data_IF_909650246693
#
_entry.id   IF_909650246693
#
_cell.length_a   1.000
_cell.length_b   1.000
_cell.length_c   1.000
_cell.angle_alpha   90.00
_cell.angle_beta   90.00
_cell.angle_gamma   90.00
#
_symmetry.space_group_name_H-M   'P 1'
#
loop_
_entity.id
_entity.type
_entity.pdbx_description
1 polymer ?
#
# COMPACT_ATOMS: atom_id res chain seq x y z
N UNK A 1 -7.53 -13.87 -26.38
CA UNK A 1 -6.53 -13.38 -25.81
C UNK A 1 -6.67 -12.93 -24.30
N UNK A 2 -7.37 -11.14 -24.94
CA UNK A 2 -7.31 -10.36 -23.66
C UNK A 2 -8.02 -11.13 -22.38
N UNK A 3 -9.01 -12.07 -23.00
CA UNK A 3 -10.07 -12.66 -21.96
C UNK A 3 -9.21 -13.70 -20.66
N UNK A 4 -8.25 -14.18 -21.69
CA UNK A 4 -7.36 -15.00 -20.51
C UNK A 4 -6.52 -14.05 -19.08
N UNK A 5 -5.89 -13.21 -20.18
CA UNK A 5 -5.29 -12.18 -19.23
C UNK A 5 -5.75 -11.64 -18.49
N UNK A 6 -7.34 -10.87 -18.96
CA UNK A 6 -7.78 -10.56 -17.77
C UNK A 6 -8.22 -11.54 -16.51
N UNK A 7 -8.97 -12.51 -16.86
CA UNK A 7 -8.72 -13.77 -15.96
C UNK A 7 -8.16 -14.26 -14.69
N UNK A 8 -6.82 -14.35 -15.14
CA UNK A 8 -5.08 -14.58 -14.59
C UNK A 8 -4.94 -13.52 -13.68
N UNK A 9 -5.60 -11.59 -13.94
CA UNK A 9 -5.39 -10.72 -13.86
C UNK A 9 -6.00 -10.85 -12.18
N UNK A 10 -7.46 -10.84 -12.84
CA UNK A 10 -8.37 -11.22 -11.77
C UNK A 10 -8.25 -11.80 -10.61
N UNK A 11 -7.83 -13.44 -10.65
CA UNK A 11 -8.09 -14.68 -10.15
C UNK A 11 -6.46 -13.90 -8.81
N UNK A 12 -5.66 -13.49 -9.61
CA UNK A 12 -4.24 -12.97 -9.02
C UNK A 12 -4.57 -11.84 -8.18
N UNK A 13 -5.37 -11.11 -8.39
CA UNK A 13 -6.05 -10.02 -7.23
C UNK A 13 -6.54 -10.22 -6.07
N UNK A 14 -7.25 -11.34 -6.01
CA UNK A 14 -8.33 -12.22 -5.42
C UNK A 14 -7.53 -12.77 -4.16
N UNK A 15 -6.96 -13.77 -4.82
CA UNK A 15 -5.47 -14.60 -4.14
C UNK A 15 -4.56 -13.70 -3.38
N UNK A 16 -4.14 -12.85 -4.41
CA UNK A 16 -3.01 -11.48 -3.70
C UNK A 16 -3.56 -11.21 -2.54
N UNK A 17 -4.49 -10.60 -2.47
CA UNK A 17 -5.09 -9.86 -0.83
C UNK A 17 -5.72 -10.64 0.12
N UNK A 18 -5.94 -12.06 -0.11
CA UNK A 18 -6.65 -12.76 0.54
C UNK A 18 -4.96 -13.64 1.41
N UNK A 19 -4.00 -13.72 0.71
CA UNK A 19 -2.33 -13.85 1.44
C UNK A 19 -1.81 -13.02 1.90
N UNK A 20 -1.89 -11.61 1.27
CA UNK A 20 -1.44 -10.68 2.29
C UNK A 20 -1.80 -10.68 4.03
N UNK A 21 -3.56 -10.76 3.35
CA UNK A 21 -4.42 -10.86 4.72
C UNK A 21 -3.63 -11.51 5.81
N UNK A 22 -3.41 -13.07 5.35
CA UNK A 22 -3.43 -14.08 5.53
C UNK A 22 -1.72 -13.67 6.24
N UNK A 23 -1.09 -13.29 5.55
CA UNK A 23 0.68 -12.95 6.21
C UNK A 23 0.26 -11.95 7.33
N UNK A 24 -0.34 -10.90 7.19
CA UNK A 24 -0.44 -9.79 8.16
C UNK A 24 -1.38 -10.22 9.32
N UNK A 25 -2.35 -11.55 9.01
CA UNK A 25 -3.09 -11.69 10.48
C UNK A 25 -2.07 -12.76 11.66
N UNK A 26 -1.54 -13.48 10.52
CA UNK A 26 -0.40 -14.79 11.55
C UNK A 26 0.64 -14.12 11.77
N UNK A 27 1.28 -12.57 11.16
CA UNK A 27 2.20 -12.02 11.93
C UNK A 27 1.40 -11.23 13.34
N UNK A 28 0.57 -10.63 13.02
CA UNK A 28 -0.13 -10.30 13.87
C UNK A 28 -0.43 -10.91 15.30
N UNK A 29 -0.65 -12.12 15.16
CA UNK A 29 -1.10 -13.30 16.17
C UNK A 29 -0.21 -13.53 16.54
N UNK A 30 0.63 -13.35 15.96
CA UNK A 30 2.12 -14.28 16.26
C UNK A 30 2.19 -15.65 16.42
N UNK A 31 1.79 -16.70 15.77
CA UNK A 31 2.03 -18.16 15.21
C UNK A 31 2.50 -18.43 14.48
N UNK A 32 2.97 -19.69 14.35
CA UNK A 32 4.50 -19.87 13.64
C UNK A 32 5.51 -19.22 13.51
N UNK A 33 6.14 -19.05 12.56
CA UNK A 33 7.71 -18.57 12.63
C UNK A 33 8.13 -17.31 13.25
N UNK A 34 6.89 -16.58 13.56
CA UNK A 34 6.47 -14.62 14.05
C UNK A 34 6.51 -14.43 15.62
N UNK A 35 6.44 -15.81 16.38
CA UNK A 35 6.40 -15.92 17.89
C UNK A 35 7.21 -14.63 18.49
N UNK A 36 8.48 -14.25 17.55
CA UNK A 36 9.12 -13.08 18.09
C UNK A 36 9.17 -11.43 17.53
N UNK A 37 8.64 -11.56 16.55
CA UNK A 37 8.18 -10.17 16.13
C UNK A 37 6.76 -9.48 16.05
N UNK A 38 5.95 -10.06 17.23
CA UNK A 38 4.89 -9.26 17.59
C UNK A 38 5.07 -8.38 17.21
N UNK A 39 4.35 -7.35 16.35
CA UNK A 39 4.22 -6.06 16.01
C UNK A 39 2.70 -5.74 15.65
N UNK A 40 2.00 -5.18 16.20
CA UNK A 40 0.55 -4.21 16.08
C UNK A 40 0.89 -3.55 14.57
N UNK A 41 2.20 -3.24 14.15
CA UNK A 41 2.29 -2.74 12.88
C UNK A 41 2.37 -3.79 11.66
N UNK A 42 1.91 -5.24 11.96
CA UNK A 42 1.66 -6.41 10.84
C UNK A 42 1.39 -5.29 9.28
N UNK A 43 -0.13 -4.85 9.96
CA UNK A 43 -0.46 -4.36 8.30
C UNK A 43 0.22 -3.53 7.99
N UNK A 44 0.78 -2.07 8.67
CA UNK A 44 1.73 -0.96 8.12
C UNK A 44 3.00 -1.63 7.41
N UNK A 45 3.61 -2.78 7.55
CA UNK A 45 4.59 -3.45 7.59
C UNK A 45 4.56 -4.45 5.83
N UNK A 46 3.62 -5.13 6.30
CA UNK A 46 2.74 -5.81 5.08
C UNK A 46 2.86 -4.91 3.92
N UNK A 47 2.33 -4.19 3.94
CA UNK A 47 1.98 -3.01 2.84
C UNK A 47 2.87 -2.80 2.48
N UNK A 48 4.42 -2.10 3.40
CA UNK A 48 5.56 -1.77 2.74
C UNK A 48 6.30 -2.65 1.87
N UNK A 49 6.50 -3.93 2.78
CA UNK A 49 7.27 -4.80 2.08
C UNK A 49 6.24 -5.26 0.83
N UNK A 50 5.15 -5.54 0.88
CA UNK A 50 4.65 -5.78 -0.68
C UNK A 50 4.46 -4.57 -1.32
N UNK A 51 4.88 -3.36 -1.14
CA UNK A 51 5.35 -1.82 -2.21
C UNK A 51 6.41 -1.68 -2.76
N UNK A 52 7.08 -2.68 -1.74
CA UNK A 52 9.24 -3.09 -2.04
C UNK A 52 9.15 -4.06 -3.24
N UNK A 53 7.92 -5.16 -2.92
CA UNK A 53 8.71 -6.34 -3.94
C UNK A 53 7.58 -5.84 -4.88
N UNK A 54 6.64 -4.91 -4.79
CA UNK A 54 6.37 -4.77 -6.36
C UNK A 54 7.11 -3.79 -7.54
N UNK A 55 7.85 -3.14 -6.81
CA UNK A 55 8.47 -2.24 -7.66
C UNK A 55 9.41 -3.50 -8.44
N UNK A 56 10.29 -3.59 -8.34
CA UNK A 56 11.18 -4.71 -8.83
C UNK A 56 10.35 -6.04 -9.79
N UNK A 57 9.47 -6.28 -9.56
CA UNK A 57 8.17 -7.03 -10.45
C UNK A 57 7.56 -5.85 -11.47
N UNK A 58 7.65 -4.99 -11.69
CA UNK A 58 6.78 -4.19 -12.25
C UNK A 58 8.05 -3.82 -13.17
N UNK A 59 9.15 -3.28 -12.36
CA UNK A 59 10.26 -2.50 -13.72
C UNK A 59 10.63 -4.23 -14.54
N UNK A 60 10.60 -4.60 -14.05
CA UNK A 60 10.99 -5.95 -14.48
C UNK A 60 10.21 -7.16 -15.84
N UNK A 61 8.76 -6.46 -15.72
CA UNK A 61 7.87 -6.78 -16.42
C UNK A 61 7.57 -6.31 -17.61
N UNK A 62 8.49 -5.26 -17.66
CA UNK A 62 8.22 -4.35 -19.17
C UNK A 62 9.47 -4.61 -19.97
N UNK A 63 11.00 -5.13 -19.86
CA UNK A 63 11.94 -5.59 -20.62
C UNK A 63 11.11 -7.01 -21.22
N UNK A 64 10.46 -7.72 -20.23
CA UNK A 64 10.18 -9.39 -20.91
C UNK A 64 9.44 -9.38 -21.83
N UNK A 65 8.45 -8.38 -22.05
CA UNK A 65 7.75 -8.19 -23.57
C UNK A 65 8.31 -8.33 -24.82
N UNK A 66 9.28 -8.23 -24.83
CA UNK A 66 10.01 -8.37 -25.91
C UNK A 66 11.28 -9.73 -26.11
N UNK A 67 11.34 -10.28 -24.67
CA UNK A 67 11.77 -11.76 -24.72
C UNK A 67 11.05 -13.27 -24.78
N UNK A 68 10.58 -13.13 -24.04
CA UNK A 68 9.36 -14.71 -24.46
C UNK A 68 7.83 -14.28 -23.44
N UNK A 69 6.91 -15.00 -24.39
CA UNK A 69 5.50 -14.66 -24.02
C UNK A 69 5.08 -15.21 -22.74
N UNK A 70 5.39 -16.57 -22.01
CA UNK A 70 5.54 -17.27 -20.81
C UNK A 70 6.04 -16.62 -19.75
N UNK A 71 6.98 -15.75 -19.81
CA UNK A 71 7.37 -14.67 -18.97
C UNK A 71 7.11 -13.61 -18.60
N UNK A 72 6.51 -12.74 -19.49
CA UNK A 72 5.27 -12.26 -19.45
C UNK A 72 4.06 -12.51 -18.98
N UNK A 73 3.83 -13.91 -18.89
CA UNK A 73 2.42 -13.80 -18.46
C UNK A 73 2.84 -14.58 -16.53
N UNK A 74 3.99 -14.95 -16.18
CA UNK A 74 4.13 -14.60 -15.04
C UNK A 74 4.16 -13.89 -14.46
N UNK A 75 5.09 -12.36 -14.98
CA UNK A 75 5.03 -11.21 -14.36
C UNK A 75 4.18 -10.82 -13.84
N UNK A 76 3.30 -10.64 -15.56
CA UNK A 76 1.98 -9.70 -14.90
C UNK A 76 0.86 -10.59 -14.09
N UNK A 77 0.88 -11.97 -13.56
CA UNK A 77 0.89 -12.51 -12.49
C UNK A 77 0.77 -11.77 -11.13
N UNK A 78 2.27 -11.87 -11.53
CA UNK A 78 3.03 -11.21 -10.28
C UNK A 78 2.68 -10.10 -9.42
N UNK A 79 2.44 -9.17 -10.87
CA UNK A 79 2.35 -7.52 -10.58
C UNK A 79 1.10 -7.63 -10.72
N UNK A 80 -0.04 -8.35 -11.01
CA UNK A 80 -1.56 -8.25 -10.29
C UNK A 80 -1.49 -9.02 -8.58
N UNK A 81 -0.77 -9.55 -8.59
CA UNK A 81 -0.57 -10.32 -7.25
C UNK A 81 -0.49 -9.67 -5.97
N UNK A 82 0.90 -8.74 -6.23
CA UNK A 82 1.68 -8.41 -4.98
C UNK A 82 1.03 -7.08 -4.60
N UNK A 83 0.72 -5.68 -5.63
CA UNK A 83 0.56 -4.18 -5.44
C UNK A 83 -1.35 -4.80 -4.75
N UNK A 84 -2.08 -6.20 -5.10
CA UNK A 84 -3.19 -6.30 -4.64
C UNK A 84 -3.05 -6.10 -3.09
N UNK A 85 -2.69 -7.04 -2.56
CA UNK A 85 -2.02 -6.86 -0.75
C UNK A 85 -2.32 -5.49 -0.94
N UNK A 86 -2.09 -4.41 -1.04
CA UNK A 86 -1.65 -3.38 -0.56
C UNK A 86 -2.62 -2.51 -0.38
N UNK A 87 -3.84 -2.50 -1.09
CA UNK A 87 -5.07 -1.81 -1.27
C UNK A 87 -5.91 -2.68 0.23
N UNK A 88 -5.73 -3.91 0.47
CA UNK A 88 -6.11 -4.16 1.47
C UNK A 88 -5.60 -4.01 2.75
N UNK A 89 -4.32 -4.23 2.94
CA UNK A 89 -3.25 -3.80 4.24
C UNK A 89 -3.38 -1.97 4.88
N UNK A 90 -3.55 -1.07 3.51
CA UNK A 90 -4.21 0.30 3.66
C UNK A 90 -6.04 0.84 4.25
N UNK A 91 -6.49 -0.58 3.64
CA UNK A 91 -8.09 -0.29 4.82
C UNK A 91 -7.90 -1.11 5.91
N UNK A 92 -7.07 -1.92 6.44
CA UNK A 92 -7.01 -2.32 7.15
C UNK A 92 -6.34 -1.58 8.72
N UNK A 93 -5.11 -0.75 8.18
CA UNK A 93 -4.69 0.17 8.79
C UNK A 93 -5.86 1.35 8.85
N UNK A 94 -6.69 1.80 7.69
CA UNK A 94 -7.14 3.16 8.05
C UNK A 94 -8.70 2.52 9.62
N UNK A 95 -9.11 1.03 9.45
CA UNK A 95 -10.04 0.89 10.20
C UNK A 95 -9.21 0.66 11.79
N UNK A 96 -7.79 0.40 11.87
CA UNK A 96 -7.08 0.63 13.39
C UNK A 96 -6.86 1.97 14.01
N UNK A 97 -6.92 2.96 13.10
CA UNK A 97 -6.73 4.48 13.30
C UNK A 97 -8.42 5.33 13.66
N UNK A 98 -8.95 4.61 12.52
CA UNK A 98 -10.51 5.16 12.87
C UNK A 98 -11.23 4.64 13.76
N UNK A 99 -12.10 5.52 15.12
CA UNK A 99 -13.34 5.00 15.78
C UNK A 99 -14.31 4.19 14.77
N UNK A 100 -15.00 3.49 15.80
CA UNK A 100 -15.98 2.40 14.66
C UNK A 100 -17.10 3.20 14.43
N UNK A 101 -17.58 4.31 15.25
CA UNK A 101 -18.43 5.17 15.06
C UNK A 101 -18.52 6.42 13.73
N UNK A 102 -17.81 6.30 12.93
CA UNK A 102 -17.21 7.47 11.91
C UNK A 102 -16.36 6.32 10.68
N UNK A 103 -16.45 4.97 10.87
CA UNK A 103 -15.19 4.54 10.14
C UNK A 103 -16.31 4.22 8.51
N UNK A 104 -17.33 4.07 8.08
CA UNK A 104 -18.36 4.25 7.04
C UNK A 104 -17.80 5.64 6.57
N UNK A 105 -18.35 6.84 6.58
CA UNK A 105 -18.17 8.21 6.31
C UNK A 105 -16.45 8.18 5.75
N UNK A 106 -15.45 7.86 7.04
CA UNK A 106 -14.00 8.07 6.30
C UNK A 106 -13.61 7.10 5.46
N UNK A 107 -14.02 6.23 5.34
CA UNK A 107 -13.44 5.01 4.48
C UNK A 107 -14.34 5.24 3.04
N UNK A 108 -15.19 5.93 3.14
CA UNK A 108 -16.16 6.13 1.60
C UNK A 108 -14.84 7.73 1.16
N UNK A 109 -14.94 8.95 1.48
CA UNK A 109 -13.85 9.76 1.91
C UNK A 109 -12.60 9.71 1.19
N UNK A 110 -11.75 8.13 1.88
CA UNK A 110 -10.35 7.85 1.42
C UNK A 110 -10.71 7.25 -0.19
N UNK A 111 -12.57 6.59 -0.19
CA UNK A 111 -12.01 5.72 -1.77
C UNK A 111 -12.61 6.71 -3.02
N UNK A 112 -12.99 7.96 -2.56
CA UNK A 112 -13.71 9.56 -3.68
C UNK A 112 -12.31 10.16 -3.64
N UNK A 113 -11.19 9.94 -2.82
CA UNK A 113 -10.22 10.56 -3.04
C UNK A 113 -9.18 9.92 -3.89
N UNK A 114 -9.33 8.63 -3.48
CA UNK A 114 -8.16 7.42 -4.23
C UNK A 114 -8.77 7.78 -5.61
N UNK A 115 -9.85 6.89 -5.62
CA UNK A 115 -10.34 6.92 -7.36
C UNK A 115 -9.98 8.35 -7.89
N UNK A 116 -10.82 9.74 -7.66
CA UNK A 116 -10.57 10.88 -7.88
C UNK A 116 -8.96 11.18 -8.43
N UNK A 117 -8.22 10.85 -7.27
CA UNK A 117 -6.48 10.92 -7.79
C UNK A 117 -5.94 10.10 -8.30
N UNK A 118 -6.01 8.46 -8.56
CA UNK A 118 -5.26 7.52 -8.65
C UNK A 118 -6.16 6.93 -10.24
N UNK A 119 -7.12 6.50 -10.09
CA UNK A 119 -8.11 5.61 -10.75
C UNK A 119 -8.45 6.30 -12.55
N UNK A 120 -9.26 7.40 -11.77
CA UNK A 120 -9.58 8.53 -12.87
C UNK A 120 -8.76 9.12 -13.59
N UNK A 121 -7.65 9.54 -13.19
CA UNK A 121 -6.69 10.41 -13.72
C UNK A 121 -5.52 9.79 -14.33
N UNK A 122 -4.86 8.56 -13.68
CA UNK A 122 -4.12 7.34 -13.93
C UNK A 122 -3.83 6.98 -15.24
N UNK A 123 -4.61 6.74 -16.30
CA UNK A 123 -4.67 6.43 -17.71
C UNK A 123 -4.15 7.92 -18.57
N UNK A 124 -4.99 8.91 -18.18
CA UNK A 124 -5.10 10.36 -18.47
C UNK A 124 -3.18 10.64 -18.37
N UNK A 125 -3.12 10.84 -17.00
CA UNK A 125 -1.58 11.25 -16.91
C UNK A 125 0.02 9.95 -17.25
N UNK A 126 -0.33 8.85 -17.88
CA UNK A 126 0.35 8.47 -18.28
C UNK A 126 0.18 8.26 -19.80
N UNK A 127 -0.57 8.66 -20.50
CA UNK A 127 -1.05 9.16 -21.84
C UNK A 127 -0.43 10.48 -21.94
N UNK A 128 -0.52 11.52 -21.52
CA UNK A 128 0.00 12.33 -21.38
C UNK A 128 2.14 12.56 -21.33
N UNK A 129 2.67 11.81 -20.49
CA UNK A 129 3.81 11.16 -20.47
C UNK A 129 4.43 10.91 -21.79
N UNK A 130 3.68 9.79 -22.23
CA UNK A 130 3.89 9.34 -23.54
C UNK A 130 4.05 10.12 -24.70
N UNK A 131 2.86 11.01 -24.76
CA UNK A 131 2.87 11.87 -25.53
C UNK A 131 3.80 12.91 -25.66
N UNK A 132 4.30 12.81 -24.44
CA UNK A 132 4.85 14.41 -24.26
C UNK A 132 6.84 13.29 -24.96
N UNK A 133 7.05 12.23 -23.79
CA UNK A 133 8.12 11.64 -24.87
C UNK A 133 8.39 11.48 -26.28
N UNK A 134 7.32 11.14 -26.88
CA UNK A 134 6.93 10.98 -28.48
C UNK A 134 7.44 12.39 -28.96
N UNK A 135 7.05 13.67 -28.67
CA UNK A 135 7.42 15.03 -29.53
C UNK A 135 6.26 14.76 -30.74
N UNK A 136 5.80 14.28 -31.36
CA UNK A 136 4.82 14.45 -32.09
C UNK A 136 5.31 13.23 -33.53
N UNK A 137 6.30 12.50 -33.10
CA UNK A 137 6.69 11.23 -33.79
C UNK A 137 5.42 10.34 -34.12
N UNK A 138 5.28 10.07 -35.65
CA UNK A 138 4.36 8.94 -36.01
C UNK A 138 4.87 7.02 -36.17
N UNK A 139 6.32 7.37 -35.80
CA UNK A 139 7.10 6.33 -35.81
C UNK A 139 6.62 4.73 -34.92
N UNK A 140 6.28 3.76 -35.02
CA UNK A 140 5.94 2.68 -34.20
C UNK A 140 6.29 2.76 -33.11
N UNK A 141 7.99 2.12 -33.32
CA UNK A 141 8.68 2.21 -32.71
C UNK A 141 9.28 3.09 -31.41
N UNK A 142 9.28 4.28 -31.62
CA UNK A 142 9.35 5.71 -31.15
C UNK A 142 7.85 5.74 -29.87
N UNK A 143 6.80 5.34 -30.30
CA UNK A 143 5.62 5.45 -29.71
C UNK A 143 5.80 4.37 -28.41
N UNK A 144 6.42 3.05 -29.24
CA UNK A 144 6.04 1.69 -28.21
C UNK A 144 7.21 2.36 -27.15
N UNK A 145 8.61 3.17 -27.25
CA UNK A 145 8.98 3.26 -26.42
C UNK A 145 8.72 4.24 -25.27
N UNK A 146 8.20 5.07 -26.32
CA UNK A 146 7.31 6.51 -25.61
C UNK A 146 6.51 6.09 -24.09
N UNK A 147 5.88 5.09 -24.41
CA UNK A 147 5.04 4.21 -23.88
C UNK A 147 5.18 3.56 -22.91
N UNK A 148 6.58 2.69 -22.77
CA UNK A 148 7.15 2.22 -22.15
C UNK A 148 7.71 2.94 -21.08
N UNK A 149 8.50 4.07 -21.47
CA UNK A 149 9.00 4.73 -20.75
C UNK A 149 7.99 5.43 -19.78
N UNK A 150 6.44 6.00 -19.74
CA UNK A 150 5.66 5.87 -19.38
C UNK A 150 4.97 4.95 -18.35
N UNK A 151 5.08 4.07 -18.33
CA UNK A 151 4.61 2.71 -17.57
C UNK A 151 5.76 2.35 -16.69
N UNK A 152 7.13 3.05 -16.64
CA UNK A 152 8.46 2.80 -15.79
C UNK A 152 8.07 4.36 -14.86
N UNK A 153 7.84 5.60 -15.37
CA UNK A 153 7.31 6.69 -14.53
C UNK A 153 5.88 5.94 -13.55
N UNK A 154 4.79 5.58 -14.17
CA UNK A 154 3.97 4.94 -13.46
C UNK A 154 4.45 4.11 -12.21
N UNK A 155 4.91 3.45 -12.61
CA UNK A 155 5.98 1.95 -11.73
C UNK A 155 6.37 2.76 -10.40
N UNK A 156 7.13 4.27 -10.59
CA UNK A 156 8.09 4.61 -9.37
C UNK A 156 7.47 5.22 -8.70
N UNK A 157 5.49 4.95 -8.59
CA UNK A 157 3.88 5.02 -7.57
C UNK A 157 4.66 4.45 -6.33
N UNK A 158 5.31 2.97 -6.97
CA UNK A 158 5.30 2.23 -5.80
C UNK A 158 6.39 2.61 -4.89
N UNK A 159 7.30 3.54 -5.16
CA UNK A 159 8.31 4.18 -4.10
C UNK A 159 7.51 4.86 -3.04
N UNK A 160 6.51 5.79 -3.80
CA UNK A 160 5.82 6.63 -2.97
C UNK A 160 4.48 5.92 -1.81
N UNK A 161 4.23 4.57 -2.34
CA UNK A 161 3.46 3.53 -1.48
C UNK A 161 4.12 3.31 -0.14
N UNK A 162 5.42 3.19 -0.75
CA UNK A 162 6.27 2.60 0.37
C UNK A 162 6.81 3.32 1.46
N UNK A 163 6.72 4.47 1.18
CA UNK A 163 7.26 5.58 1.70
C UNK A 163 5.89 6.07 2.92
N UNK A 164 4.60 6.02 2.26
CA UNK A 164 3.70 6.41 3.21
C UNK A 164 3.11 5.14 3.83
N UNK A 165 3.61 3.79 3.93
CA UNK A 165 2.95 2.35 4.46
C UNK A 165 4.09 2.96 5.81
N UNK A 166 5.53 3.31 5.30
CA UNK A 166 6.47 3.27 6.27
C UNK A 166 6.45 4.83 6.98
N UNK A 167 5.59 5.71 6.75
CA UNK A 167 5.15 6.56 7.22
C UNK A 167 4.19 6.63 8.67
N UNK A 168 3.03 5.69 7.79
CA UNK A 168 2.10 4.57 8.84
C UNK A 168 2.45 4.34 9.94
N UNK A 169 3.26 3.11 9.64
CA UNK A 169 3.97 2.35 10.73
C UNK A 169 4.64 3.30 11.98
N UNK A 170 5.54 3.85 11.06
CA UNK A 170 6.14 5.15 12.12
C UNK A 170 5.38 6.18 12.69
N UNK A 171 4.17 6.46 12.70
CA UNK A 171 3.33 7.62 13.33
C UNK A 171 2.32 6.85 14.17
N UNK A 172 2.04 5.35 13.40
CA UNK A 172 1.32 4.16 14.80
C UNK A 172 2.26 4.21 15.32
N UNK A 173 3.39 3.84 15.84
CA UNK A 173 4.35 3.50 16.51
C UNK A 173 5.00 4.68 17.21
N UNK A 174 4.59 5.82 17.17
CA UNK A 174 5.30 7.26 17.59
C UNK A 174 3.61 7.22 18.73
N UNK A 175 2.33 7.26 18.30
CA UNK A 175 1.58 7.38 19.22
C UNK A 175 1.38 6.52 20.01
N UNK A 176 1.24 5.53 20.21
CA UNK A 176 1.74 3.67 21.21
C UNK A 176 2.54 4.08 22.27
N UNK A 177 3.24 4.49 21.49
CA UNK A 177 4.56 4.73 22.98
C UNK A 177 4.14 6.43 23.79
N UNK A 178 3.56 6.91 23.19
CA UNK A 178 2.69 8.05 23.86
C UNK A 178 2.03 7.60 24.97
N UNK A 179 1.22 6.55 24.49
CA UNK A 179 0.13 6.09 24.98
C UNK A 179 0.39 5.22 25.83
N UNK A 180 1.64 4.66 26.19
CA UNK A 180 2.19 3.67 27.16
C UNK A 180 2.07 4.12 28.21
N UNK A 181 1.77 3.06 29.78
CA UNK A 181 0.86 3.16 31.08
C UNK A 181 2.24 4.10 31.44
N UNK A 182 3.23 4.32 31.26
CA UNK A 182 4.09 5.35 31.72
C UNK A 182 3.64 7.01 32.01
N UNK A 183 3.03 6.86 31.15
CA UNK A 183 2.44 8.39 30.42
C UNK A 183 1.03 8.48 31.49
N UNK A 184 0.37 7.13 30.94
CA UNK A 184 -1.06 7.32 32.20
C UNK A 184 -1.44 7.17 33.47
N UNK A 185 0.28 6.42 34.03
CA UNK A 185 0.32 6.58 35.76
C UNK A 185 1.19 7.72 35.87
N UNK A 186 1.27 8.31 35.08
CA UNK A 186 2.13 9.77 35.23
C UNK A 186 0.88 10.77 35.24
N UNK A 187 -0.41 10.92 34.53
CA UNK A 187 -1.20 11.44 34.54
C UNK A 187 -2.31 11.17 35.54
N UNK A 188 -2.14 9.94 35.96
CA UNK A 188 -2.80 9.81 37.15
C UNK A 188 -2.41 10.58 38.68
N UNK A 189 -1.51 10.37 38.66
CA UNK A 189 0.05 11.21 39.41
C UNK A 189 0.00 12.29 39.27
N UNK A 190 0.06 13.10 38.76
CA UNK A 190 -0.47 14.33 38.17
C UNK A 190 -1.76 14.94 38.93
N UNK A 191 -3.02 14.35 38.77
CA UNK A 191 -4.71 14.28 39.25
C UNK A 191 -4.24 14.19 40.42
N UNK A 192 -3.96 13.60 41.55
CA UNK A 192 -3.51 13.49 42.56
C UNK A 192 -2.92 14.35 43.69
N UNK A 193 -1.79 15.04 42.84
CA UNK A 193 -1.20 15.89 43.67
C UNK A 193 -2.01 16.85 43.01
N UNK A 194 -2.36 17.21 42.34
CA UNK A 194 -3.48 18.61 41.66
C UNK A 194 -4.48 18.85 43.15
N UNK A 195 -5.24 17.78 43.31
CA UNK A 195 -6.42 17.14 44.54
C UNK A 195 -5.82 17.33 45.66
N UNK A 196 -4.70 16.48 46.08
CA UNK A 196 -4.13 17.26 47.65
C UNK A 196 -3.45 18.85 47.62
N UNK A 197 -3.27 19.67 46.60
CA UNK A 197 -3.45 21.10 46.76
C UNK A 197 -4.62 21.91 46.66
N UNK A 198 -5.37 20.91 46.84
CA UNK A 198 -6.62 22.13 46.44
C UNK A 198 -7.58 21.24 48.07
N UNK A 199 -6.57 20.72 48.43
CA UNK A 199 -7.53 20.34 49.91
C UNK A 199 -6.66 20.87 50.82
N UNK A 200 -6.00 21.38 51.04
CA UNK A 200 -4.48 22.30 52.10
C UNK A 200 -5.47 24.03 52.15
N UNK A 201 -5.81 24.72 51.31
CA UNK A 201 -6.56 26.00 50.67
C UNK A 201 -8.03 25.78 51.64
#
# INVERSE_FOLDING_TARGET
MQMVIGAVIAVGGIVGGSFAVWIAQNWKEGRHCFRRVQTILAFPLVGAIGSMLALPTSLLAQPALAWDIFLVYFLNFYTAFVPSGNYVMAMDVLMEVIPSSRRASATSLLYVFAYLLGDCPGPYIAGAISDALRNGSDDPEVRYHALVNALYATSSLFVVCFCGFFAAAYFMKKERLEQSPEKAIQSIVDREDVEMTKSVE
#
